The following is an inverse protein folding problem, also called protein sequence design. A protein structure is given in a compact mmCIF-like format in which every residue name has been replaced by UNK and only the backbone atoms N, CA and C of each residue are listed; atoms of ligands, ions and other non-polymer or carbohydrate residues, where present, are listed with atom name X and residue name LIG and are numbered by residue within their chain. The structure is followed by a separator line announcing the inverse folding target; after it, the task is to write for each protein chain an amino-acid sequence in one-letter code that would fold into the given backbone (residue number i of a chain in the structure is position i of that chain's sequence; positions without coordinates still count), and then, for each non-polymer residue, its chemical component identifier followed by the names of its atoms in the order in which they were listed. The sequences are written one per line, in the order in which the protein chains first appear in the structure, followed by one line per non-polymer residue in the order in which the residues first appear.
data_IF_467242749400
#
_entry.id   IF_467242749400
#
_cell.length_a   1.000
_cell.length_b   1.000
_cell.length_c   1.000
_cell.angle_alpha   90.00
_cell.angle_beta   90.00
_cell.angle_gamma   90.00
#
_symmetry.space_group_name_H-M   'P 1'
#
loop_
_entity.id
_entity.type
_entity.pdbx_description
1 polymer ?
#
# COMPACT_ATOMS: atom_id res chain seq x y z
N UNK A 1 -7.25 12.27 16.82
CA UNK A 1 -6.66 10.92 16.12
C UNK A 1 -7.06 9.85 14.87
N UNK A 2 -7.70 10.38 14.58
CA UNK A 2 -8.51 10.09 12.63
C UNK A 2 -6.86 10.59 12.22
N UNK A 3 -6.81 11.99 12.64
CA UNK A 3 -6.37 12.73 11.43
C UNK A 3 -4.63 12.55 10.87
N UNK A 4 -4.06 11.87 11.64
CA UNK A 4 -2.48 11.15 11.93
C UNK A 4 -2.43 9.93 11.48
N UNK A 5 -3.50 9.07 11.35
CA UNK A 5 -3.61 7.70 10.93
C UNK A 5 -4.37 7.85 9.60
N UNK A 6 -5.10 8.84 8.84
CA UNK A 6 -5.44 9.58 7.43
C UNK A 6 -4.03 9.72 6.85
N UNK A 7 -3.46 10.73 7.42
CA UNK A 7 -2.11 10.88 6.93
C UNK A 7 -1.06 9.86 6.66
N UNK A 8 -1.28 8.80 7.20
CA UNK A 8 -0.29 7.94 7.56
C UNK A 8 -0.52 6.82 6.31
N UNK A 9 -2.19 6.43 6.13
CA UNK A 9 -2.47 5.87 5.22
C UNK A 9 -2.39 6.40 3.96
N UNK A 10 -2.68 7.65 3.82
CA UNK A 10 -2.04 8.49 2.37
C UNK A 10 -0.73 8.39 2.26
N UNK A 11 -0.26 8.23 3.04
CA UNK A 11 1.66 8.27 2.70
C UNK A 11 2.05 6.80 2.09
N UNK A 12 1.43 5.49 3.04
CA UNK A 12 1.33 4.21 1.89
C UNK A 12 0.60 4.21 0.66
N UNK A 13 -0.64 4.67 0.50
CA UNK A 13 -0.83 4.83 -1.21
C UNK A 13 -0.06 5.69 -1.96
N UNK A 14 0.55 6.61 -1.33
CA UNK A 14 1.27 7.39 -2.51
C UNK A 14 2.53 6.83 -2.74
N UNK A 15 3.11 6.21 -1.83
CA UNK A 15 4.17 5.63 -2.10
C UNK A 15 4.03 4.18 -2.88
N UNK A 16 2.44 3.37 -2.97
CA UNK A 16 1.85 2.36 -3.83
C UNK A 16 2.41 2.59 -4.83
N UNK A 17 1.21 3.93 -5.09
CA UNK A 17 1.05 4.54 -6.54
C UNK A 17 2.25 4.71 -7.08
N UNK A 18 3.15 5.52 -6.69
CA UNK A 18 4.36 5.85 -7.55
C UNK A 18 5.01 4.42 -7.86
N UNK A 19 5.59 3.92 -6.80
CA UNK A 19 5.83 2.00 -7.77
C UNK A 19 4.74 1.68 -8.44
N UNK A 20 4.11 1.76 -8.45
CA UNK A 20 2.55 1.19 -9.33
C UNK A 20 3.03 2.04 -11.13
N UNK A 21 3.62 3.14 -10.75
CA UNK A 21 3.62 3.91 -11.87
C UNK A 21 4.94 3.89 -12.75
N UNK A 22 6.24 3.80 -11.83
CA UNK A 22 6.96 2.83 -12.77
C UNK A 22 7.04 1.26 -13.29
N UNK A 23 6.17 0.64 -12.46
CA UNK A 23 6.05 -0.98 -12.75
C UNK A 23 4.98 -1.13 -12.63
N UNK A 24 3.50 -0.80 -13.81
CA UNK A 24 2.67 -1.44 -13.45
C UNK A 24 1.48 -2.65 -13.64
N UNK A 25 2.25 -3.35 -13.71
CA UNK A 25 1.78 -4.89 -14.49
C UNK A 25 3.00 -5.44 -13.15
N UNK A 26 3.57 -5.23 -12.19
CA UNK A 26 4.41 -5.85 -11.25
C UNK A 26 4.43 -5.57 -9.78
N UNK A 27 3.21 -6.56 -9.12
CA UNK A 27 3.22 -7.10 -7.53
C UNK A 27 4.39 -6.00 -6.60
N UNK A 28 4.04 -5.34 -6.06
CA UNK A 28 4.89 -4.68 -5.20
C UNK A 28 5.09 -5.44 -4.14
N UNK A 29 6.41 -5.55 -3.92
CA UNK A 29 6.76 -6.47 -2.21
C UNK A 29 7.09 -5.80 -1.02
N UNK A 30 6.21 -6.10 0.18
CA UNK A 30 6.21 -5.68 1.33
C UNK A 30 6.82 -4.85 1.38
N UNK A 31 8.79 -5.63 1.29
CA UNK A 31 9.91 -4.99 1.65
C UNK A 31 10.29 -3.92 0.90
N UNK A 32 9.74 -3.76 -0.50
CA UNK A 32 9.87 -2.45 -1.04
C UNK A 32 9.25 -1.56 -0.52
N UNK A 33 7.96 -2.14 -0.30
CA UNK A 33 6.97 -0.63 0.40
C UNK A 33 7.38 -0.12 1.84
N UNK A 34 7.66 -0.49 2.27
CA UNK A 34 8.07 -0.78 4.22
C UNK A 34 9.53 0.11 4.05
N UNK A 35 10.08 0.49 2.89
CA UNK A 35 11.12 0.88 2.46
C UNK A 35 10.94 2.61 1.77
N UNK A 36 10.09 2.38 0.81
CA UNK A 36 9.64 3.20 -0.04
C UNK A 36 8.69 4.59 0.84
N UNK A 37 7.85 3.82 1.92
CA UNK A 37 7.23 4.62 2.70
C UNK A 37 7.51 4.59 3.96
N UNK A 38 8.93 4.86 4.63
CA UNK A 38 9.77 4.67 5.57
C UNK A 38 8.96 3.82 6.97
N UNK A 39 8.18 3.22 6.55
CA UNK A 39 7.57 2.03 8.03
C UNK A 39 7.64 0.91 8.23
N UNK A 40 7.85 0.83 9.83
CA UNK A 40 8.10 -0.34 9.96
C UNK A 40 7.70 -1.44 9.24
N UNK A 41 7.64 -2.75 8.99
CA UNK A 41 6.89 -3.77 8.35
C UNK A 41 5.57 -4.06 9.13
N UNK A 42 5.51 -4.18 10.42
CA UNK A 42 4.25 -4.08 11.15
C UNK A 42 3.48 -3.48 11.38
N UNK A 43 4.16 -1.85 11.30
CA UNK A 43 3.13 -1.02 11.35
C UNK A 43 2.42 -0.41 9.40
N UNK A 44 3.48 -1.23 8.88
CA UNK A 44 3.13 -1.25 7.69
C UNK A 44 2.08 -2.44 7.09
N UNK A 45 2.17 -3.51 7.90
CA UNK A 45 1.27 -4.47 7.46
C UNK A 45 -0.87 -4.17 8.22
N UNK A 46 -0.62 -3.34 9.24
CA UNK A 46 -1.65 -3.18 10.29
C UNK A 46 -2.31 -1.89 8.75
N UNK A 47 -1.74 -0.88 8.59
CA UNK A 47 -2.09 0.30 7.47
C UNK A 47 -2.70 -0.70 6.47
N UNK A 48 -2.06 -1.74 5.51
CA UNK A 48 -2.20 -2.14 4.56
C UNK A 48 -3.59 -3.26 4.83
N UNK A 49 -4.05 -3.71 6.46
CA UNK A 49 -4.92 -4.54 6.71
C UNK A 49 -6.29 -3.30 6.50
N UNK A 50 -5.91 -2.10 6.98
CA UNK A 50 -7.48 -0.98 6.67
C UNK A 50 -7.50 -0.94 5.11
N UNK A 51 -6.57 -0.78 4.70
CA UNK A 51 -6.46 -0.48 2.97
C UNK A 51 -7.20 -1.51 2.29
N UNK A 52 -6.95 -2.58 2.36
CA UNK A 52 -7.20 -4.32 1.75
C UNK A 52 -9.34 -4.05 2.20
N UNK A 53 -9.16 -3.92 3.56
CA UNK A 53 -11.02 -3.90 4.07
C UNK A 53 -11.48 -2.83 3.03
N UNK A 54 -10.66 -1.58 3.03
CA UNK A 54 -11.52 -0.45 2.31
C UNK A 54 -11.59 -0.98 0.64
N UNK A 55 -10.88 -1.90 0.33
CA UNK A 55 -11.02 -2.25 -1.12
C UNK A 55 -10.12 -1.47 -2.27
N UNK A 56 -8.95 -0.81 -1.42
CA UNK A 56 -8.20 -0.03 -1.84
C UNK A 56 -6.92 -0.92 -2.61
N UNK A 57 -6.45 -1.80 -1.86
CA UNK A 57 -5.38 -2.70 -2.05
C UNK A 57 -5.03 -4.46 -1.70
N UNK A 58 -4.94 -5.17 -2.63
CA UNK A 58 -4.69 -6.41 -2.66
C UNK A 58 -3.75 -6.89 -1.55
N UNK A 59 -3.47 -7.58 -0.85
CA UNK A 59 -2.43 -8.02 0.23
C UNK A 59 -2.15 -9.86 -0.27
N UNK A 60 -0.95 -10.02 -0.68
CA UNK A 60 -1.45 -11.69 -0.79
C UNK A 60 0.51 -11.42 0.14
N UNK A 61 -0.15 -12.52 0.88
CA UNK A 61 1.18 -13.04 2.54
C UNK A 61 1.77 -14.29 1.55
N UNK A 62 2.86 -14.29 2.07
CA UNK A 62 3.69 -15.62 1.44
C UNK A 62 3.68 -16.77 3.02
N UNK A 63 3.80 -18.10 2.81
CA UNK A 63 3.69 -18.95 4.28
C UNK A 63 4.92 -18.40 5.49
N UNK A 64 4.05 -18.58 5.96
CA UNK A 64 4.60 -17.94 7.55
C UNK A 64 4.21 -16.07 7.59
N UNK A 65 3.71 -15.68 6.73
CA UNK A 65 3.12 -14.10 7.11
C UNK A 65 3.93 -12.94 6.89
N UNK A 66 5.41 -12.83 6.82
CA UNK A 66 6.48 -11.82 7.07
C UNK A 66 6.26 -11.49 5.74
N UNK A 67 6.65 -11.74 4.39
CA UNK A 67 6.97 -11.47 3.23
C UNK A 67 5.57 -11.49 2.55
N UNK A 68 5.57 -10.44 1.51
CA UNK A 68 4.35 -10.88 0.39
C UNK A 68 4.14 -9.60 -0.39
N UNK A 69 3.35 -10.28 -1.29
CA UNK A 69 3.26 -8.59 -2.20
C UNK A 69 1.89 -7.73 -2.21
N UNK A 70 1.55 -6.86 -2.60
CA UNK A 70 0.57 -6.03 -2.61
C UNK A 70 0.74 -5.19 -3.62
N UNK A 71 -0.94 -4.71 -4.20
CA UNK A 71 -1.54 -4.11 -5.39
C UNK A 71 -2.08 -3.35 -5.25
N UNK A 72 -2.93 -2.55 -6.10
CA UNK A 72 -3.78 -1.55 -5.48
C UNK A 72 -4.91 -2.12 -6.78
N UNK A 73 -6.01 -2.35 -5.97
CA UNK A 73 -7.13 -2.22 -7.19
C UNK A 73 -7.17 -1.47 -8.01
N UNK A 74 -8.83 -2.04 -8.93
CA UNK A 74 -9.18 -1.10 -9.82
C UNK A 74 -9.80 0.67 -9.17
N UNK A 75 -10.02 -0.10 -8.11
CA UNK A 75 -10.86 1.24 -7.21
C UNK A 75 -9.14 2.17 -6.46
N UNK A 76 -8.78 1.35 -5.98
CA UNK A 76 -7.14 1.98 -5.33
C UNK A 76 -6.46 3.10 -6.47
N UNK A 77 -6.56 2.23 -7.62
CA UNK A 77 -5.59 3.18 -8.79
C UNK A 77 -6.73 4.51 -9.41
N UNK A 78 -8.55 4.40 -9.43
CA UNK A 78 -8.94 5.31 -9.71
C UNK A 78 -8.52 6.16 -8.48
N UNK A 79 -8.73 6.36 -6.85
CA UNK A 79 -8.46 7.00 -6.16
C UNK A 79 -7.12 7.41 -5.85
N UNK A 80 -6.02 6.65 -6.15
CA UNK A 80 -4.65 7.06 -6.56
C UNK A 80 -4.27 8.11 -7.80
N UNK A 81 -4.99 8.18 -8.78
CA UNK A 81 -5.24 9.28 -9.70
C UNK A 81 -6.04 10.67 -9.55
N UNK A 82 -7.01 10.59 -8.69
CA UNK A 82 -7.68 11.61 -8.18
C UNK A 82 -6.91 12.47 -7.32
N UNK A 83 -5.62 11.50 -6.35
CA UNK A 83 -5.21 12.53 -5.20
C UNK A 83 -3.84 12.63 -5.80
N UNK A 84 -2.86 11.76 -6.36
CA UNK A 84 -1.48 12.18 -6.77
C UNK A 84 -1.22 12.21 -8.22
N UNK A 85 -2.14 12.35 -9.21
CA UNK A 85 -2.04 12.73 -10.65
C UNK A 85 -2.12 13.99 -10.71
#
# INVERSE_FOLDING_TARGET
MDEEVMAALVGVLEALWRVNAEWPDKPCTLAKLSKQSERPMSVLRRQLTLLADAGWVEVRLEEGGVAGTVLLTDSGRQLGRELFA
#
